data_IF_636850137090
#
_entry.id   IF_636850137090
#
_cell.length_a   1.000
_cell.length_b   1.000
_cell.length_c   1.000
_cell.angle_alpha   90.00
_cell.angle_beta   90.00
_cell.angle_gamma   90.00
#
_symmetry.space_group_name_H-M   'P 1'
#
loop_
_entity.id
_entity.type
_entity.pdbx_description
1 polymer ?
#
# COMPACT_ATOMS: atom_id res chain seq x y z
N UNK A 1 10.29 3.19 21.87
CA UNK A 1 9.50 4.53 21.46
C UNK A 1 8.99 4.90 20.00
N UNK A 2 9.98 4.10 18.83
CA UNK A 2 10.18 4.51 17.79
C UNK A 2 8.75 3.58 16.96
N UNK A 3 8.64 2.07 17.91
CA UNK A 3 8.00 1.31 16.96
C UNK A 3 6.27 1.56 16.46
N UNK A 4 5.87 2.37 17.68
CA UNK A 4 4.43 2.90 18.13
C UNK A 4 4.47 3.88 16.23
N UNK A 5 5.12 4.74 16.36
CA UNK A 5 4.52 5.89 15.02
C UNK A 5 4.43 5.32 13.72
N UNK A 6 5.76 4.18 13.71
CA UNK A 6 5.58 3.61 12.49
C UNK A 6 4.64 2.65 12.18
N UNK A 7 4.06 1.74 12.82
CA UNK A 7 2.45 0.90 12.55
C UNK A 7 1.61 2.29 12.31
N UNK A 8 1.28 2.78 13.51
CA UNK A 8 0.31 4.44 13.19
C UNK A 8 0.69 4.78 11.44
N UNK A 9 1.74 5.23 11.31
CA UNK A 9 2.02 5.77 9.74
C UNK A 9 1.51 4.92 9.08
N UNK A 10 2.25 3.50 8.68
CA UNK A 10 1.69 2.96 7.87
C UNK A 10 0.39 2.75 7.64
N UNK A 11 -0.88 1.94 9.57
CA UNK A 11 -2.10 2.34 9.15
C UNK A 11 -3.03 3.64 8.25
N UNK A 12 -2.50 4.59 8.39
CA UNK A 12 -3.16 6.15 8.76
C UNK A 12 -2.94 6.22 6.97
N UNK A 13 -1.60 5.59 6.50
CA UNK A 13 -1.69 5.81 4.98
C UNK A 13 -2.32 4.46 4.41
N UNK A 14 -2.41 3.65 4.81
CA UNK A 14 -3.16 2.26 4.04
C UNK A 14 -4.66 2.92 3.89
N UNK A 15 -4.86 3.41 5.07
CA UNK A 15 -6.58 4.00 5.30
C UNK A 15 -6.55 5.33 4.15
N UNK A 16 -6.22 5.91 4.49
CA UNK A 16 -5.86 7.25 3.36
C UNK A 16 -6.05 7.05 2.11
N UNK A 17 -5.17 6.33 1.38
CA UNK A 17 -5.52 5.25 0.54
C UNK A 17 -6.77 4.92 -0.17
N UNK A 18 -7.01 4.00 0.48
CA UNK A 18 -8.43 3.35 0.66
C UNK A 18 -9.22 4.56 0.65
N UNK A 19 -9.71 5.53 1.48
CA UNK A 19 -10.47 6.78 1.80
C UNK A 19 -10.44 7.08 -0.27
N UNK A 20 -9.01 8.00 -0.15
CA UNK A 20 -9.01 8.01 -2.22
C UNK A 20 -9.51 7.77 -3.07
N UNK A 21 -9.19 6.00 -2.67
CA UNK A 21 -9.67 5.27 -4.21
C UNK A 21 -11.36 4.86 -3.99
N UNK A 22 -11.84 4.69 -2.91
CA UNK A 22 -13.39 4.87 -2.57
C UNK A 22 -13.97 6.21 -3.38
N UNK A 23 -13.45 7.41 -3.16
CA UNK A 23 -13.62 8.44 -3.46
C UNK A 23 -13.82 9.01 -4.79
N UNK A 24 -12.90 8.15 -5.53
CA UNK A 24 -12.42 8.40 -7.26
C UNK A 24 -13.53 7.50 -7.77
N UNK A 25 -14.91 7.09 -7.97
CA UNK A 25 -15.70 6.87 -8.48
C UNK A 25 -16.96 8.01 -8.42
N UNK A 26 -17.23 8.52 -7.41
CA UNK A 26 -18.06 9.80 -7.23
C UNK A 26 -17.58 11.04 -8.10
N UNK A 27 -16.29 11.04 -7.60
CA UNK A 27 -15.51 12.52 -8.23
C UNK A 27 -15.19 12.27 -9.88
N UNK A 28 -15.52 10.64 -10.16
CA UNK A 28 -15.06 10.45 -11.93
C UNK A 28 -16.09 10.69 -12.67
N UNK A 29 -17.66 11.27 -12.06
CA UNK A 29 -18.66 11.48 -12.57
C UNK A 29 -18.80 12.86 -13.78
N UNK A 30 -17.66 14.14 -13.41
CA UNK A 30 -17.08 15.06 -14.41
C UNK A 30 -15.87 14.10 -14.89
N UNK A 31 -15.33 15.37 -15.88
CA UNK A 31 -14.22 15.59 -16.45
C UNK A 31 -12.86 16.12 -15.59
N UNK A 32 -12.98 17.06 -14.82
CA UNK A 32 -12.96 17.91 -14.14
C UNK A 32 -12.67 17.31 -13.05
N UNK A 33 -13.79 16.73 -12.17
CA UNK A 33 -13.57 15.91 -10.93
C UNK A 33 -12.16 14.13 -11.19
N UNK A 34 -12.39 13.93 -12.72
CA UNK A 34 -11.26 12.85 -12.63
C UNK A 34 -10.08 13.23 -12.72
N UNK A 35 -9.84 14.66 -13.42
CA UNK A 35 -8.73 14.58 -13.70
C UNK A 35 -7.80 14.99 -12.45
N UNK A 36 -8.96 15.93 -11.39
CA UNK A 36 -8.06 16.35 -9.87
C UNK A 36 -7.75 14.85 -9.18
N UNK A 37 -9.05 13.62 -9.49
CA UNK A 37 -8.83 12.93 -8.72
C UNK A 37 -7.18 12.03 -8.70
N UNK A 38 -7.13 12.08 -9.92
CA UNK A 38 -6.06 11.45 -10.58
C UNK A 38 -4.66 11.99 -10.45
N UNK A 39 -4.97 13.05 -10.46
CA UNK A 39 -3.66 14.05 -9.67
C UNK A 39 -3.30 13.84 -8.16
N UNK A 40 -4.32 14.05 -6.87
CA UNK A 40 -4.41 13.81 -5.79
C UNK A 40 -4.00 12.27 -5.52
N UNK A 41 -4.80 11.60 -6.46
CA UNK A 41 -3.88 10.46 -5.92
C UNK A 41 -2.77 9.75 -6.44
N UNK A 42 -2.08 10.26 -7.38
CA UNK A 42 -0.84 10.30 -7.81
C UNK A 42 -0.01 11.13 -6.88
N UNK A 43 0.28 12.12 -6.84
CA UNK A 43 0.63 13.10 -5.40
C UNK A 43 0.48 11.89 -4.08
N UNK A 44 -0.66 11.05 -3.52
CA UNK A 44 -0.64 10.58 -2.38
C UNK A 44 -0.10 8.95 -2.46
N UNK A 45 0.51 8.42 -3.78
CA UNK A 45 1.08 7.36 -3.83
C UNK A 45 2.54 7.91 -3.76
N UNK A 46 2.89 8.43 -4.85
CA UNK A 46 4.26 8.73 -5.41
C UNK A 46 4.80 9.57 -4.04
N UNK A 47 4.23 10.11 -2.81
CA UNK A 47 4.82 10.96 -2.23
C UNK A 47 5.47 9.79 -0.98
N UNK A 48 5.03 8.83 -1.16
CA UNK A 48 4.71 7.98 0.10
C UNK A 48 5.99 6.49 -0.26
N UNK A 49 6.21 6.18 -1.59
CA UNK A 49 7.02 5.44 -1.98
C UNK A 49 8.01 4.99 -1.62
N UNK A 50 9.40 6.71 -1.77
CA UNK A 50 10.39 6.82 -1.78
C UNK A 50 10.78 6.80 0.00
N UNK A 51 9.88 7.26 0.62
CA UNK A 51 10.21 7.33 2.62
C UNK A 51 10.37 5.79 2.69
N UNK A 52 9.11 4.92 2.38
CA UNK A 52 9.52 3.56 2.58
C UNK A 52 10.18 2.65 1.64
N UNK A 53 10.70 3.06 0.83
CA UNK A 53 11.85 2.28 0.47
C UNK A 53 13.29 2.69 1.15
N UNK A 54 13.12 3.73 1.28
CA UNK A 54 14.79 4.02 2.09
C UNK A 54 14.48 3.41 3.55
N UNK A 55 13.16 3.12 4.07
CA UNK A 55 13.49 2.76 5.34
C UNK A 55 13.50 1.30 5.63
N UNK A 56 13.37 0.78 4.65
CA UNK A 56 13.67 -0.99 4.25
C UNK A 56 15.00 -1.16 4.61
N UNK A 57 15.72 -0.02 3.86
CA UNK A 57 16.97 0.15 3.32
C UNK A 57 17.86 0.19 5.01
N UNK A 58 17.30 1.15 5.80
CA UNK A 58 17.87 1.48 7.18
C UNK A 58 17.79 -0.43 8.09
N UNK A 59 16.79 -0.65 8.29
CA UNK A 59 16.56 -1.75 8.89
C UNK A 59 17.89 -2.91 8.68
N UNK A 60 17.98 -3.01 7.72
CA UNK A 60 18.99 -4.23 7.56
C UNK A 60 20.72 -3.91 7.37
N UNK A 61 21.47 -3.68 9.03
CA UNK A 61 22.09 -3.29 9.30
C UNK A 61 23.31 -4.44 8.67
N UNK A 62 23.53 -5.71 8.36
CA UNK A 62 23.82 -6.67 7.89
C UNK A 62 23.72 -7.37 6.46
N UNK A 63 23.36 -6.54 5.88
CA UNK A 63 22.97 -7.19 4.55
C UNK A 63 21.76 -6.18 3.77
N UNK A 64 22.44 -4.90 3.16
CA UNK A 64 21.24 -3.85 2.75
C UNK A 64 21.09 -4.28 1.62
N UNK A 65 21.88 -4.77 0.29
CA UNK A 65 21.84 -5.54 -0.22
C UNK A 65 20.70 -6.42 -1.09
N UNK A 66 20.57 -7.48 0.22
CA UNK A 66 19.38 -8.46 0.05
C UNK A 66 18.34 -7.55 0.43
N UNK A 67 18.10 -6.97 1.23
CA UNK A 67 17.30 -6.23 1.86
C UNK A 67 16.43 -4.79 0.87
N UNK A 68 17.39 -4.42 -0.22
CA UNK A 68 16.78 -3.44 -1.25
C UNK A 68 16.21 -4.41 -2.53
N UNK A 69 17.28 -5.59 -2.70
CA UNK A 69 16.44 -6.42 -3.48
C UNK A 69 15.19 -6.92 -3.44
N UNK A 70 14.81 -7.87 -1.96
CA UNK A 70 13.58 -8.05 -1.74
C UNK A 70 12.52 -6.82 -1.67
N UNK A 71 12.97 -5.34 -1.24
CA UNK A 71 11.66 -4.51 -1.54
C UNK A 71 11.31 -4.33 -3.01
N UNK A 72 12.73 -4.05 -3.90
CA UNK A 72 12.17 -4.22 -5.52
C UNK A 72 11.95 -5.41 -5.74
N UNK A 73 11.79 -6.37 -5.71
CA UNK A 73 10.58 -7.44 -6.00
C UNK A 73 9.29 -7.69 -5.46
N UNK A 74 9.53 -7.43 -4.04
CA UNK A 74 7.89 -6.78 -3.31
C UNK A 74 7.10 -5.64 -4.34
N UNK A 75 7.92 -4.99 -4.70
CA UNK A 75 7.29 -3.42 -5.58
C UNK A 75 6.78 -3.89 -6.62
N UNK A 76 7.59 -4.82 -7.63
CA UNK A 76 7.58 -5.16 -8.99
C UNK A 76 6.37 -6.22 -8.66
N UNK A 77 6.01 -7.43 -7.74
CA UNK A 77 5.08 -8.48 -7.48
C UNK A 77 3.55 -7.20 -7.27
N UNK A 78 3.77 -6.12 -6.03
CA UNK A 78 2.89 -5.91 -6.17
C UNK A 78 2.01 -4.87 -7.70
N UNK A 79 2.85 -4.08 -8.59
CA UNK A 79 2.60 -3.91 -10.10
C UNK A 79 2.10 -5.46 -10.58
N UNK A 80 2.64 -6.58 -10.83
CA UNK A 80 2.02 -7.14 -11.40
C UNK A 80 0.65 -7.56 -11.22
N UNK A 81 0.57 -7.89 -9.59
CA UNK A 81 -0.84 -8.03 -8.89
C UNK A 81 -1.89 -6.88 -8.94
N UNK A 82 -1.56 -5.89 -8.63
CA UNK A 82 -2.20 -4.98 -9.38
C UNK A 82 -2.74 -4.65 -10.79
N UNK A 83 -2.15 -5.06 -11.86
CA UNK A 83 -2.67 -5.07 -13.74
C UNK A 83 -3.02 -6.20 -13.30
N UNK A 84 -3.14 -7.27 -12.87
CA UNK A 84 -3.87 -8.25 -13.11
C UNK A 84 -5.05 -8.50 -11.90
N UNK A 85 -5.24 -7.45 -11.09
CA UNK A 85 -6.52 -7.61 -10.46
C UNK A 85 -7.50 -6.27 -11.11
N UNK A 86 -6.85 -5.45 -11.86
CA UNK A 86 -7.67 -4.16 -12.58
C UNK A 86 -7.61 -4.88 -13.97
N UNK A 87 -7.19 -5.58 -14.57
CA UNK A 87 -7.55 -6.47 -15.82
C UNK A 87 -8.53 -7.43 -15.20
N UNK A 88 -8.98 -8.15 -14.09
CA UNK A 88 -9.81 -9.05 -13.93
C UNK A 88 -11.11 -7.94 -13.52
N UNK A 89 -10.69 -6.96 -13.31
CA UNK A 89 -12.12 -6.10 -12.87
C UNK A 89 -12.60 -5.75 -14.33
N UNK A 90 -12.24 -5.25 -15.04
CA UNK A 90 -12.27 -5.11 -16.46
C UNK A 90 -12.57 -5.63 -17.29
N UNK A 91 -12.23 -7.63 -16.99
CA UNK A 91 -12.48 -8.48 -18.04
C UNK A 91 -13.64 -9.13 -17.37
N UNK A 92 -14.04 -9.19 -16.03
CA UNK A 92 -15.08 -9.44 -15.59
C UNK A 92 -16.31 -8.38 -15.57
N UNK A 93 -16.18 -7.37 -16.72
CA UNK A 93 -18.03 -6.51 -17.07
C UNK A 93 -17.65 -5.25 -16.02
N UNK A 94 -17.09 -5.18 -14.58
CA UNK A 94 -17.36 -4.48 -13.56
C UNK A 94 -17.40 -2.50 -13.83
N UNK A 95 -16.34 -2.47 -15.22
CA UNK A 95 -16.22 -1.47 -15.62
C UNK A 95 -15.00 -0.67 -14.66
N UNK A 96 -14.15 0.27 -15.78
CA UNK A 96 -13.87 1.21 -15.35
C UNK A 96 -13.48 2.27 -13.55
N UNK A 97 -14.99 2.31 -13.49
CA UNK A 97 -15.18 3.13 -11.89
C UNK A 97 -15.07 1.63 -11.22
N UNK A 98 -15.10 1.14 -11.20
CA UNK A 98 -14.13 -0.07 -10.30
C UNK A 98 -13.29 -0.59 -10.21
N UNK A 99 -11.79 -0.21 -11.06
CA UNK A 99 -10.64 -0.59 -10.65
C UNK A 99 -10.41 0.55 -9.53
N UNK A 100 -10.50 1.49 -9.27
CA UNK A 100 -10.52 1.58 -8.25
C UNK A 100 -10.57 1.33 -7.11
N UNK A 101 -12.02 1.14 -6.80
CA UNK A 101 -12.43 -0.04 -5.81
C UNK A 101 -11.71 -0.98 -5.71
N UNK A 102 -11.32 -2.07 -6.27
CA UNK A 102 -10.61 -2.76 -6.11
C UNK A 102 -9.20 -2.85 -5.65
N UNK A 103 -8.30 -1.66 -6.42
CA UNK A 103 -7.27 -0.98 -5.59
C UNK A 103 -7.92 -0.94 -3.98
N UNK A 104 -9.06 -0.18 -3.69
CA UNK A 104 -9.46 0.39 -2.37
C UNK A 104 -9.34 -1.01 -1.36
N UNK A 105 -10.18 -2.10 -2.09
CA UNK A 105 -10.17 -3.09 -1.10
C UNK A 105 -8.37 -4.28 -1.23
N UNK A 106 -7.95 -3.91 -1.98
CA UNK A 106 -6.14 -4.48 -1.92
C UNK A 106 -5.38 -3.73 -0.62
N UNK A 107 -6.03 -2.42 -0.55
CA UNK A 107 -5.17 -1.55 0.47
C UNK A 107 -5.98 -1.67 1.85
N UNK A 108 -7.17 -1.90 2.10
CA UNK A 108 -8.02 -2.66 3.28
C UNK A 108 -7.24 -3.71 3.57
N UNK A 109 -7.28 -4.96 2.87
CA UNK A 109 -6.27 -5.94 3.27
C UNK A 109 -5.50 -5.70 3.53
N UNK A 110 -4.40 -5.10 2.72
CA UNK A 110 -3.26 -4.65 3.87
C UNK A 110 -3.15 -3.96 4.87
N UNK A 111 -4.38 -3.18 5.20
CA UNK A 111 -4.85 -2.72 6.26
C UNK A 111 -4.75 -3.56 7.84
N UNK A 112 -5.96 -4.30 7.47
CA UNK A 112 -6.08 -5.93 8.00
C UNK A 112 -4.87 -6.34 8.61
N UNK A 113 -3.92 -7.45 7.37
CA UNK A 113 -2.82 -7.80 8.14
C UNK A 113 -1.96 -6.83 8.97
N UNK A 114 -1.60 -5.75 8.34
CA UNK A 114 -0.75 -4.31 9.26
C UNK A 114 -1.76 -4.73 10.97
N UNK A 115 -2.60 -4.65 10.96
CA UNK A 115 -3.32 -4.77 12.08
C UNK A 115 -3.21 -5.92 13.36
N UNK A 116 -3.41 -7.35 11.98
CA UNK A 116 -3.30 -8.64 12.86
C UNK A 116 -1.72 -8.50 12.95
N UNK A 117 -0.83 -8.16 12.03
CA UNK A 117 0.38 -8.49 12.61
C UNK A 117 1.10 -8.00 14.07
N UNK A 118 0.87 -6.88 14.09
CA UNK A 118 0.73 -5.98 15.24
C UNK A 118 0.92 -6.82 16.55
N UNK A 119 -0.59 -7.69 16.48
CA UNK A 119 -0.58 -8.89 17.70
C UNK A 119 0.47 -9.96 17.48
N UNK A 120 0.64 -10.04 16.64
CA UNK A 120 1.82 -11.49 16.66
C UNK A 120 2.83 -10.75 16.38
N UNK A 121 4.06 -10.28 17.04
CA UNK A 121 5.08 -10.05 17.80
C UNK A 121 5.01 -11.20 19.59
N UNK A 122 4.66 -12.39 19.44
CA UNK A 122 5.35 -13.16 20.77
C UNK A 122 7.11 -12.79 21.06
N UNK A 123 6.66 -12.33 22.22
CA UNK A 123 8.33 -11.91 22.90
C UNK A 123 8.93 -13.14 22.97
N UNK A 124 9.20 -13.87 21.91
CA UNK A 124 10.40 -14.95 21.48
C UNK A 124 11.52 -14.79 22.01
N UNK A 125 11.94 -14.59 23.17
CA UNK A 125 12.73 -15.15 23.78
C UNK A 125 14.53 -14.71 22.94
N UNK A 126 14.90 -13.93 23.46
CA UNK A 126 16.26 -13.33 23.60
C UNK A 126 16.54 -13.26 25.02
N UNK A 127 15.74 -13.99 25.87
CA UNK A 127 16.51 -14.75 26.71
C UNK A 127 16.94 -16.07 26.95
N UNK A 128 18.53 -16.34 26.65
CA UNK A 128 18.65 -17.14 26.21
C UNK A 128 19.44 -17.93 25.02
N UNK A 129 20.62 -17.33 24.16
CA UNK A 129 21.72 -18.02 24.53
C UNK A 129 22.77 -17.02 24.24
#
# INVERSE_FOLDING_TARGET
MLTGSVSGTLKGFLLLLMAIMLAIPLLAQSQAGAAISMIVWGAATFAVVPPLQMRVMRVAHEAPGLSSSVNIGAFNLGNALGAAAGGAVISGGLGYAFVPVMGAIIAGLALLLVWFSGRAQPEEAFASQ
#
